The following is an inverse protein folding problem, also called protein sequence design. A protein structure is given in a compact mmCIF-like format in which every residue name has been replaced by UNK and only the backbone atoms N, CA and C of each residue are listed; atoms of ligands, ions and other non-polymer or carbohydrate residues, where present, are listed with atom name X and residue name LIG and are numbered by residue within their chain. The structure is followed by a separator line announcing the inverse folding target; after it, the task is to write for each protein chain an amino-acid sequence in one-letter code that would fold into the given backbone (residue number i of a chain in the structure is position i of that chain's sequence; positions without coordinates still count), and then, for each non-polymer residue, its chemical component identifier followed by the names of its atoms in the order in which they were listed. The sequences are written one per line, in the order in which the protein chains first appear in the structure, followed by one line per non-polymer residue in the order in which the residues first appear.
data_IF_405145712136
#
_entry.id   IF_405145712136
#
_cell.length_a   1.000
_cell.length_b   1.000
_cell.length_c   1.000
_cell.angle_alpha   90.00
_cell.angle_beta   90.00
_cell.angle_gamma   90.00
#
_symmetry.space_group_name_H-M   'P 1'
#
loop_
_entity.id
_entity.type
_entity.pdbx_description
1 polymer ?
#
# COMPACT_ATOMS: atom_id res chain seq x y z
N UNK A 1 49.13 68.52 37.40
CA UNK A 1 50.34 69.30 37.27
C UNK A 1 50.79 69.80 35.85
N UNK A 2 51.37 70.56 35.23
CA UNK A 2 52.19 70.90 34.33
C UNK A 2 52.73 69.96 32.94
N UNK A 3 52.67 70.22 31.89
CA UNK A 3 53.59 71.03 31.03
C UNK A 3 54.48 70.86 30.14
N UNK A 4 54.94 70.30 29.04
CA UNK A 4 56.51 71.28 28.12
C UNK A 4 56.62 70.03 27.44
N UNK A 5 56.00 69.33 25.95
CA UNK A 5 56.59 70.27 24.49
C UNK A 5 57.83 69.94 24.11
N UNK A 6 57.81 69.49 22.89
CA UNK A 6 58.67 69.74 21.90
C UNK A 6 59.55 68.59 21.85
N UNK A 7 59.76 67.91 20.24
CA UNK A 7 60.77 68.35 19.16
C UNK A 7 60.91 67.03 18.11
N UNK A 8 59.66 67.45 17.02
CA UNK A 8 60.27 66.68 15.73
C UNK A 8 62.07 67.39 15.15
N UNK A 9 62.77 66.89 14.32
CA UNK A 9 61.97 65.81 13.48
C UNK A 9 63.62 65.07 13.11
N UNK A 10 63.73 64.45 12.28
CA UNK A 10 64.79 64.09 11.14
C UNK A 10 63.94 62.46 9.95
N UNK A 11 64.11 63.15 9.00
CA UNK A 11 63.82 61.87 8.10
C UNK A 11 64.40 60.82 7.80
N UNK A 12 63.73 59.77 7.75
CA UNK A 12 64.48 58.41 7.20
C UNK A 12 63.23 57.72 6.03
N UNK A 13 63.33 57.79 4.53
CA UNK A 13 62.49 57.02 4.11
C UNK A 13 63.03 55.88 4.25
N UNK A 14 61.54 55.08 4.71
CA UNK A 14 62.08 53.82 4.78
C UNK A 14 61.08 53.17 4.05
N UNK A 15 61.68 52.38 2.94
CA UNK A 15 61.43 51.78 2.16
C UNK A 15 60.63 50.75 2.06
N UNK A 16 59.55 50.57 2.41
CA UNK A 16 58.43 49.30 2.49
C UNK A 16 58.75 48.46 1.39
N UNK A 17 59.37 47.11 1.59
CA UNK A 17 59.60 45.51 0.71
C UNK A 17 58.15 45.27 1.71
N UNK A 18 57.26 45.73 0.95
CA UNK A 18 56.44 44.40 0.38
C UNK A 18 56.90 43.00 0.24
N UNK A 19 56.84 42.27 1.33
CA UNK A 19 57.70 40.83 1.11
C UNK A 19 55.98 40.18 0.41
N UNK A 20 55.60 39.75 -0.27
CA UNK A 20 54.42 39.14 -0.23
C UNK A 20 55.01 37.92 -0.42
N UNK A 21 54.60 37.34 0.92
CA UNK A 21 54.54 35.96 1.66
C UNK A 21 53.88 35.06 -0.08
N UNK A 22 54.27 33.73 -0.84
CA UNK A 22 53.57 33.47 -1.74
C UNK A 22 52.93 32.28 -0.57
N UNK A 23 51.49 32.62 -0.24
CA UNK A 23 50.17 31.69 0.00
C UNK A 23 50.70 30.52 -0.91
N UNK A 24 51.19 29.51 -0.69
CA UNK A 24 51.64 28.41 -1.24
C UNK A 24 50.61 27.41 -0.70
N UNK A 25 49.62 27.64 -2.52
CA UNK A 25 48.96 26.21 -2.65
C UNK A 25 49.50 24.95 -2.00
N UNK A 26 49.05 24.82 -1.42
CA UNK A 26 49.65 23.17 -1.15
C UNK A 26 48.26 22.35 -2.84
N UNK A 27 49.44 21.85 -3.68
CA UNK A 27 48.50 21.49 -4.90
C UNK A 27 48.35 20.00 -4.26
N UNK A 28 47.11 19.90 -3.78
CA UNK A 28 46.06 18.74 -3.60
C UNK A 28 46.87 17.64 -3.94
N UNK A 29 47.98 16.31 -3.11
CA UNK A 29 48.75 15.29 -3.52
C UNK A 29 47.06 14.63 -4.39
N UNK A 30 47.18 14.17 -5.43
CA UNK A 30 46.32 13.52 -6.52
C UNK A 30 46.54 12.39 -5.76
N UNK A 31 45.23 11.63 -4.90
CA UNK A 31 44.66 10.57 -4.85
C UNK A 31 45.51 9.52 -5.44
N UNK A 32 45.75 8.31 -5.09
CA UNK A 32 45.92 7.16 -5.70
C UNK A 32 45.60 6.24 -5.51
N UNK A 33 44.32 5.39 -6.18
CA UNK A 33 43.55 4.58 -6.43
C UNK A 33 44.36 3.58 -7.09
N UNK A 34 44.67 2.33 -6.13
CA UNK A 34 45.22 0.90 -6.77
C UNK A 34 44.14 -0.36 -6.37
N UNK A 35 44.27 -0.84 -7.95
CA UNK A 35 42.84 -2.14 -7.27
C UNK A 35 44.24 -2.98 -7.34
N UNK A 36 43.97 -4.35 -6.73
CA UNK A 36 44.09 -5.30 -6.48
C UNK A 36 43.66 -6.39 -6.78
N UNK A 37 43.44 -6.51 -8.30
CA UNK A 37 41.93 -7.63 -8.84
C UNK A 37 42.75 -9.08 -8.03
N UNK A 38 43.98 -9.13 -8.15
CA UNK A 38 44.34 -11.19 -8.02
C UNK A 38 44.12 -11.05 -6.32
N UNK A 39 43.97 -10.44 -5.39
CA UNK A 39 43.83 -10.50 -4.20
C UNK A 39 42.46 -10.28 -3.70
N UNK A 40 41.49 -11.00 -3.47
CA UNK A 40 40.25 -11.34 -3.53
C UNK A 40 40.50 -11.18 -1.60
N UNK A 41 40.51 -10.21 -0.85
CA UNK A 41 40.33 -10.09 0.91
C UNK A 41 38.95 -10.67 1.34
N UNK A 42 37.82 -10.80 0.77
CA UNK A 42 36.32 -11.07 1.10
C UNK A 42 35.55 -11.86 0.29
N UNK A 43 34.91 -12.39 0.61
CA UNK A 43 33.98 -13.13 -0.08
C UNK A 43 32.55 -12.06 -0.21
N UNK A 44 32.35 -11.77 -1.28
CA UNK A 44 30.92 -10.77 -1.09
C UNK A 44 29.50 -11.81 -0.99
N UNK A 45 28.51 -11.15 -0.01
CA UNK A 45 27.79 -11.93 0.81
C UNK A 45 26.97 -12.15 -0.94
N UNK A 46 26.46 -13.32 -1.39
CA UNK A 46 25.15 -13.15 -2.29
C UNK A 46 23.99 -12.74 -1.93
N UNK A 47 23.88 -12.45 -0.23
CA UNK A 47 22.81 -11.26 -0.05
C UNK A 47 22.90 -10.46 0.36
N UNK A 48 23.58 -9.38 -0.42
CA UNK A 48 24.14 -8.08 -0.10
C UNK A 48 23.59 -7.59 -0.38
N UNK A 49 22.30 -7.42 -1.53
CA UNK A 49 21.37 -6.67 -2.14
C UNK A 49 19.53 -7.25 -2.67
N UNK A 50 18.72 -6.48 -2.12
CA UNK A 50 18.02 -6.20 -1.67
C UNK A 50 16.74 -5.47 -1.81
N UNK A 51 15.47 -5.73 -1.09
CA UNK A 51 14.96 -4.77 -1.13
C UNK A 51 14.07 -4.53 0.35
N UNK A 52 13.51 -3.40 0.74
CA UNK A 52 12.71 -3.10 1.39
C UNK A 52 11.56 -2.57 1.34
N UNK A 53 10.17 -2.86 1.43
CA UNK A 53 9.11 -2.45 1.61
C UNK A 53 8.57 -1.81 2.74
N UNK A 54 7.66 -1.16 2.65
CA UNK A 54 6.05 -0.52 4.00
C UNK A 54 5.22 -0.05 2.75
N UNK A 55 3.84 0.08 3.58
CA UNK A 55 3.09 0.86 2.65
C UNK A 55 3.09 2.74 2.67
N UNK A 56 3.97 2.62 1.83
CA UNK A 56 4.11 3.93 2.09
C UNK A 56 4.19 5.17 0.40
N UNK A 57 3.59 5.88 0.32
CA UNK A 57 3.41 6.74 -0.80
C UNK A 57 2.82 5.98 -2.33
N UNK A 58 1.62 5.38 -1.39
CA UNK A 58 1.22 4.06 -1.95
C UNK A 58 1.64 3.20 -2.69
N UNK A 59 2.99 2.41 -2.02
CA UNK A 59 3.30 1.61 -2.77
C UNK A 59 2.58 -0.11 -3.24
N UNK A 60 1.69 -0.37 -1.86
CA UNK A 60 0.74 -1.20 -2.15
C UNK A 60 -0.63 -0.81 -2.90
N UNK A 61 -1.56 -0.49 -2.07
CA UNK A 61 -2.65 0.16 -2.38
C UNK A 61 -2.50 1.11 -3.70
N UNK A 62 -2.85 1.02 -4.68
CA UNK A 62 -2.37 2.12 -6.01
C UNK A 62 -1.24 1.70 -6.66
N UNK A 63 -0.28 0.97 -5.88
CA UNK A 63 1.05 1.06 -6.18
C UNK A 63 1.31 -0.95 -6.75
N UNK A 64 1.86 -1.53 -6.04
CA UNK A 64 2.55 -2.93 -6.26
C UNK A 64 0.85 -3.87 -6.33
N UNK A 65 0.02 -3.46 -5.53
CA UNK A 65 -0.80 -4.34 -5.13
C UNK A 65 -1.86 -4.04 -6.39
N UNK A 66 -2.41 -4.81 -6.88
CA UNK A 66 -3.32 -4.47 -8.55
C UNK A 66 -5.20 -4.18 -8.01
N UNK A 67 -5.31 -3.62 -7.19
CA UNK A 67 -6.91 -3.48 -7.21
C UNK A 67 -6.43 -1.76 -7.62
N UNK A 68 -7.57 -1.65 -8.50
CA UNK A 68 -7.70 -0.44 -8.96
C UNK A 68 -8.89 0.50 -8.43
N UNK A 69 -9.81 -0.11 -7.43
CA UNK A 69 -10.47 0.88 -7.21
C UNK A 69 -10.17 1.26 -5.69
N UNK A 70 -9.99 2.32 -5.62
CA UNK A 70 -10.16 3.19 -4.04
C UNK A 70 -10.78 3.35 -3.37
N UNK A 71 -10.37 3.21 -1.88
CA UNK A 71 -11.21 3.03 -0.45
C UNK A 71 -12.71 2.09 -0.89
N UNK A 72 -12.17 1.04 -1.46
CA UNK A 72 -13.52 -0.22 -2.02
C UNK A 72 -13.89 -0.70 -0.52
N UNK A 73 -13.61 -0.07 0.35
CA UNK A 73 -14.66 -0.47 1.57
C UNK A 73 -14.94 0.27 2.37
N UNK A 74 -15.40 1.52 1.76
CA UNK A 74 -15.95 2.78 2.53
C UNK A 74 -15.50 2.85 3.72
N UNK A 75 -14.10 3.09 4.30
CA UNK A 75 -13.22 3.40 5.34
C UNK A 75 -12.59 4.42 5.95
N UNK A 76 -12.04 4.77 3.99
CA UNK A 76 -10.68 5.85 4.18
C UNK A 76 -10.92 7.22 5.11
N UNK A 77 -12.40 7.19 5.30
CA UNK A 77 -13.21 8.71 5.86
C UNK A 77 -13.99 8.89 6.37
N UNK A 78 -14.20 9.03 7.75
CA UNK A 78 -15.38 8.92 8.45
C UNK A 78 -17.16 9.16 8.35
N UNK A 79 -16.65 10.92 7.23
CA UNK A 79 -18.09 11.07 7.15
C UNK A 79 -18.32 10.49 5.56
N UNK A 80 -17.24 11.15 4.85
CA UNK A 80 -17.98 10.99 3.12
C UNK A 80 -17.34 9.86 2.66
N UNK A 81 -18.17 8.97 1.69
CA UNK A 81 -17.41 8.41 0.76
C UNK A 81 -16.62 8.91 -0.49
N UNK A 82 -15.07 9.19 0.24
CA UNK A 82 -13.76 9.65 -0.29
C UNK A 82 -13.97 8.51 -1.61
N UNK A 83 -12.94 9.34 -2.84
CA UNK A 83 -12.77 8.81 -4.20
C UNK A 83 -14.45 8.07 -4.39
N UNK A 84 -15.34 8.31 -4.44
CA UNK A 84 -16.72 7.98 -4.95
C UNK A 84 -17.66 9.36 -5.55
N UNK A 85 -17.59 9.69 -6.09
CA UNK A 85 -18.78 10.02 -6.82
C UNK A 85 -20.26 9.70 -7.29
N UNK A 86 -21.27 10.81 -7.33
CA UNK A 86 -22.38 10.42 -7.44
C UNK A 86 -22.49 11.04 -9.33
N UNK A 87 -23.19 9.91 -9.97
CA UNK A 87 -23.59 10.21 -11.31
C UNK A 87 -25.14 10.95 -11.38
N UNK A 88 -25.28 11.72 -11.59
CA UNK A 88 -26.30 12.12 -11.73
C UNK A 88 -26.64 13.00 -13.40
N UNK A 89 -27.18 12.17 -14.39
CA UNK A 89 -26.98 12.76 -16.50
C UNK A 89 -28.23 13.29 -16.25
N UNK A 90 -28.77 14.11 -17.11
CA UNK A 90 -30.20 15.13 -17.54
C UNK A 90 -31.37 15.40 -15.80
N UNK A 91 -32.14 14.87 -15.56
CA UNK A 91 -32.77 15.23 -14.30
C UNK A 91 -32.68 13.64 -13.63
N UNK A 92 -31.76 13.14 -13.70
CA UNK A 92 -31.79 12.13 -12.51
C UNK A 92 -31.46 12.59 -11.44
N UNK A 93 -31.61 12.16 -10.09
CA UNK A 93 -31.77 12.51 -8.70
C UNK A 93 -31.42 11.24 -7.66
N UNK A 94 -30.10 11.38 -7.63
CA UNK A 94 -29.61 10.14 -7.02
C UNK A 94 -28.71 10.80 -5.60
N UNK A 95 -27.97 10.48 -4.56
CA UNK A 95 -27.56 10.91 -3.80
C UNK A 95 -26.74 9.46 -3.17
N UNK A 96 -25.23 10.24 -2.33
CA UNK A 96 -24.27 8.71 -1.83
C UNK A 96 -23.94 9.15 -0.48
N UNK A 97 -24.30 8.30 0.14
CA UNK A 97 -23.53 8.48 1.80
C UNK A 97 -23.05 7.10 1.85
N UNK A 98 -22.44 7.43 3.75
CA UNK A 98 -21.90 6.00 4.34
C UNK A 98 -22.81 5.91 4.92
N UNK A 99 -23.02 4.39 4.92
CA UNK A 99 -24.06 3.61 5.79
C UNK A 99 -23.57 2.51 6.96
N UNK A 100 -23.72 2.39 8.26
CA UNK A 100 -23.10 1.90 9.29
C UNK A 100 -24.03 1.04 10.11
N UNK A 101 -25.49 0.80 9.51
CA UNK A 101 -26.72 0.34 10.21
C UNK A 101 -27.01 -1.16 9.14
N UNK A 102 -26.36 -1.24 8.20
CA UNK A 102 -26.30 -2.20 6.94
C UNK A 102 -24.98 -2.99 7.08
N UNK A 103 -23.99 -3.58 7.90
CA UNK A 103 -22.62 -3.75 7.55
C UNK A 103 -22.55 -5.40 6.87
N UNK A 104 -21.97 -5.43 5.75
CA UNK A 104 -21.69 -7.25 5.99
C UNK A 104 -21.48 -8.07 6.78
N UNK A 105 -20.65 -7.43 7.66
CA UNK A 105 -20.34 -8.53 8.79
C UNK A 105 -19.18 -7.11 9.32
N UNK A 106 -18.02 -8.05 11.01
CA UNK A 106 -17.93 -7.41 11.88
C UNK A 106 -16.49 -6.97 11.20
N UNK A 107 -15.89 -7.16 10.29
CA UNK A 107 -14.87 -6.72 9.30
C UNK A 107 -15.24 -5.41 8.17
N UNK A 108 -16.29 -5.67 7.60
CA UNK A 108 -16.89 -4.66 6.74
C UNK A 108 -17.70 -3.78 7.56
N UNK A 109 -17.55 -2.96 8.00
CA UNK A 109 -18.62 -2.35 8.85
C UNK A 109 -19.34 -0.90 8.77
N UNK A 110 -18.74 -0.26 7.28
CA UNK A 110 -19.41 0.22 6.82
C UNK A 110 -19.33 0.29 5.22
N UNK A 111 -20.44 0.68 4.60
CA UNK A 111 -20.83 0.63 3.28
C UNK A 111 -21.30 2.10 2.81
N UNK A 112 -21.57 1.95 1.45
CA UNK A 112 -22.03 2.82 0.49
C UNK A 112 -23.20 3.17 0.30
N UNK A 113 -24.70 3.95 0.63
CA UNK A 113 -25.92 3.80 0.15
C UNK A 113 -25.75 4.92 -1.05
N UNK A 114 -26.30 3.88 -2.04
CA UNK A 114 -26.81 5.23 -3.49
C UNK A 114 -28.27 4.72 -3.28
N UNK A 115 -29.20 5.94 -3.40
CA UNK A 115 -30.22 6.45 -3.14
C UNK A 115 -30.66 7.03 -4.37
N UNK A 116 -31.30 6.12 -5.39
CA UNK A 116 -31.70 6.65 -6.55
C UNK A 116 -33.17 7.09 -6.18
N UNK A 117 -33.79 7.95 -6.58
CA UNK A 117 -34.79 9.41 -6.12
C UNK A 117 -36.02 9.08 -7.79
N UNK A 118 -34.69 9.12 -8.22
CA UNK A 118 -35.24 9.66 -10.31
C UNK A 118 -34.26 9.10 -11.34
N UNK A 119 -34.43 8.34 -11.52
CA UNK A 119 -33.25 8.00 -12.63
C UNK A 119 -33.36 8.77 -13.89
N UNK A 120 -32.08 9.29 -14.14
CA UNK A 120 -32.52 9.98 -15.79
C UNK A 120 -31.72 9.11 -16.44
N UNK A 121 -31.05 9.66 -17.74
CA UNK A 121 -30.66 8.86 -18.67
C UNK A 121 -29.15 8.34 -18.51
N UNK A 122 -28.61 8.48 -17.02
CA UNK A 122 -27.78 7.77 -16.63
C UNK A 122 -27.60 8.32 -14.81
N UNK A 123 -27.67 7.52 -14.14
CA UNK A 123 -27.65 7.95 -12.66
C UNK A 123 -27.16 6.70 -12.24
N UNK A 124 -25.69 6.83 -10.90
CA UNK A 124 -25.34 5.83 -10.32
C UNK A 124 -24.01 6.37 -9.27
N UNK A 125 -22.85 5.81 -9.34
CA UNK A 125 -21.91 5.91 -8.63
C UNK A 125 -20.69 6.20 -9.37
N UNK A 126 -19.64 6.72 -9.17
CA UNK A 126 -17.97 6.56 -10.07
C UNK A 126 -17.00 6.41 -9.27
N UNK A 127 -16.07 5.62 -9.38
CA UNK A 127 -14.44 5.57 -8.49
C UNK A 127 -13.50 5.75 -9.44
N UNK A 128 -12.96 6.94 -8.96
CA UNK A 128 -11.74 7.39 -9.81
C UNK A 128 -10.45 6.70 -9.32
N UNK A 129 -10.36 5.58 -9.20
CA UNK A 129 -9.38 4.68 -8.78
C UNK A 129 -7.78 5.76 -7.94
N UNK A 130 -6.82 5.26 -8.23
CA UNK A 130 -5.50 5.79 -8.03
C UNK A 130 -5.09 6.92 -8.91
N UNK A 131 -5.58 7.82 -8.82
CA UNK A 131 -4.88 8.81 -9.92
C UNK A 131 -6.04 8.40 -11.10
N UNK A 132 -6.49 7.37 -11.58
CA UNK A 132 -6.94 7.01 -12.94
C UNK A 132 -7.39 4.93 -13.04
N UNK A 133 -8.02 5.39 -13.42
CA UNK A 133 -7.77 3.55 -13.84
C UNK A 133 -7.10 3.02 -15.18
N UNK A 134 -5.63 2.47 -15.41
CA UNK A 134 -5.03 2.41 -16.69
C UNK A 134 -5.78 1.26 -17.67
N UNK A 135 -6.29 1.49 -18.74
CA UNK A 135 -6.64 0.62 -19.56
C UNK A 135 -5.44 0.26 -20.86
N UNK A 136 -5.33 -1.14 -21.05
CA UNK A 136 -4.57 -1.79 -22.44
C UNK A 136 -5.43 -2.33 -23.31
N UNK A 137 -5.09 -2.55 -24.75
CA UNK A 137 -5.92 -3.20 -25.36
C UNK A 137 -5.66 -4.37 -25.27
N UNK A 138 -7.17 -4.80 -25.87
CA UNK A 138 -7.29 -6.80 -25.46
C UNK A 138 -7.53 -6.61 -24.15
N UNK A 139 -7.72 -6.56 -23.00
CA UNK A 139 -6.86 -6.76 -21.62
C UNK A 139 -8.63 -7.00 -21.02
N UNK A 140 -8.48 -8.11 -20.07
CA UNK A 140 -9.72 -8.55 -18.85
C UNK A 140 -9.55 -8.19 -17.94
N UNK A 141 -10.25 -7.62 -17.38
CA UNK A 141 -10.06 -7.02 -15.99
C UNK A 141 -11.23 -7.87 -15.13
N UNK A 142 -11.16 -8.24 -14.10
CA UNK A 142 -11.99 -9.25 -13.23
C UNK A 142 -12.45 -7.83 -12.03
N UNK A 143 -13.68 -8.07 -12.00
CA UNK A 143 -14.27 -7.43 -11.03
C UNK A 143 -15.37 -8.28 -10.55
N UNK A 144 -15.30 -7.50 -8.83
CA UNK A 144 -16.80 -8.04 -7.96
C UNK A 144 -17.51 -6.82 -7.33
N UNK A 145 -18.21 -6.40 -6.73
CA UNK A 145 -18.96 -5.92 -5.67
C UNK A 145 -19.88 -7.01 -4.94
N UNK A 146 -19.69 -6.60 -3.42
CA UNK A 146 -21.03 -6.80 -2.57
C UNK A 146 -22.32 -6.19 -2.93
N UNK A 147 -23.62 -6.10 -3.18
CA UNK A 147 -24.36 -5.37 -3.22
C UNK A 147 -25.75 -5.87 -2.44
N UNK A 148 -26.61 -4.91 -1.83
CA UNK A 148 -28.19 -5.43 -0.99
C UNK A 148 -29.08 -4.27 -1.58
N UNK A 149 -29.92 -4.21 -2.22
CA UNK A 149 -31.06 -2.99 -2.53
C UNK A 149 -32.26 -2.99 -1.39
N UNK A 150 -33.18 -2.16 -1.26
CA UNK A 150 -34.33 -2.08 -0.67
C UNK A 150 -35.22 -3.44 -0.81
N UNK A 151 -35.26 -3.82 -2.50
CA UNK A 151 -36.10 -4.04 -3.18
C UNK A 151 -35.03 -4.99 -4.08
N UNK A 152 -36.03 -5.97 -4.46
CA UNK A 152 -35.57 -6.72 -5.90
C UNK A 152 -35.50 -5.48 -7.37
N UNK A 153 -34.19 -5.47 -7.72
CA UNK A 153 -33.99 -4.82 -8.91
C UNK A 153 -34.34 -5.31 -10.09
N UNK A 154 -35.33 -4.34 -10.93
CA UNK A 154 -35.62 -4.92 -12.35
C UNK A 154 -35.00 -4.63 -13.41
N UNK A 155 -34.10 -3.65 -13.32
CA UNK A 155 -32.92 -3.20 -14.26
C UNK A 155 -31.80 -3.79 -13.54
N UNK A 156 -30.87 -4.25 -14.62
CA UNK A 156 -29.92 -4.41 -14.33
C UNK A 156 -29.21 -3.13 -13.78
N UNK A 157 -27.37 -3.20 -12.89
CA UNK A 157 -26.59 -2.15 -12.87
C UNK A 157 -25.94 -2.69 -14.25
N UNK A 158 -24.84 -1.70 -14.54
CA UNK A 158 -24.03 -1.36 -15.49
C UNK A 158 -22.93 -0.92 -15.35
N UNK A 159 -21.78 -2.22 -15.23
CA UNK A 159 -20.54 -1.56 -14.47
C UNK A 159 -19.69 -1.41 -15.81
N UNK A 160 -19.20 -0.32 -15.57
CA UNK A 160 -17.75 -0.07 -16.50
C UNK A 160 -16.33 0.59 -16.11
N UNK A 161 -15.81 0.74 -17.25
CA UNK A 161 -14.43 1.64 -17.18
C UNK A 161 -14.89 2.32 -18.58
N UNK A 162 -14.46 4.07 -17.90
CA UNK A 162 -15.20 4.99 -18.86
C UNK A 162 -13.87 5.99 -18.60
N UNK A 163 -13.49 7.05 -20.11
CA UNK A 163 -12.74 8.05 -20.13
C UNK A 163 -13.55 8.71 -18.74
N UNK A 164 -12.60 9.78 -18.23
CA UNK A 164 -13.25 10.64 -17.07
C UNK A 164 -14.54 11.70 -17.10
N UNK A 165 -14.41 11.92 -18.29
CA UNK A 165 -15.42 13.13 -18.90
C UNK A 165 -17.04 11.45 -19.05
N UNK A 166 -16.61 11.01 -19.24
CA UNK A 166 -17.65 9.87 -19.35
C UNK A 166 -18.42 9.68 -20.72
N UNK A 167 -17.70 10.52 -21.85
CA UNK A 167 -17.81 10.38 -23.18
C UNK A 167 -17.89 8.78 -23.75
N UNK A 168 -16.80 8.09 -23.29
CA UNK A 168 -16.60 6.96 -24.17
C UNK A 168 -16.18 5.82 -23.49
N UNK A 169 -17.49 4.77 -23.27
CA UNK A 169 -16.99 3.40 -22.60
C UNK A 169 -16.12 2.53 -23.14
N UNK A 170 -14.99 2.08 -22.44
CA UNK A 170 -13.77 1.30 -23.14
C UNK A 170 -14.67 -0.13 -22.58
N UNK A 171 -15.14 -0.79 -21.62
CA UNK A 171 -15.83 -1.81 -21.24
C UNK A 171 -16.87 -2.10 -20.32
N UNK A 172 -17.74 -2.32 -20.61
CA UNK A 172 -19.33 -2.66 -19.99
C UNK A 172 -19.76 -3.91 -20.12
N UNK A 173 -20.32 -4.02 -18.48
CA UNK A 173 -21.07 -5.06 -18.35
C UNK A 173 -22.40 -5.21 -17.61
N UNK A 174 -23.68 -6.16 -17.29
CA UNK A 174 -24.67 -5.97 -17.09
C UNK A 174 -24.38 -6.66 -15.92
N UNK A 175 -25.33 -6.27 -14.42
CA UNK A 175 -25.66 -7.16 -12.97
C UNK A 175 -26.66 -7.46 -13.00
N UNK A 176 -27.63 -8.31 -12.86
CA UNK A 176 -29.13 -8.68 -12.43
C UNK A 176 -28.81 -9.36 -11.33
N UNK A 177 -30.48 -9.05 -10.26
CA UNK A 177 -30.92 -9.54 -9.72
C UNK A 177 -30.41 -9.37 -7.97
N UNK A 178 -30.09 -8.11 -8.55
CA UNK A 178 -29.97 -7.40 -6.50
C UNK A 178 -31.08 -7.38 -5.70
N UNK A 179 -31.12 -7.87 -5.32
CA UNK A 179 -32.28 -7.98 -3.89
C UNK A 179 -31.60 -7.80 -2.66
N UNK A 180 -32.86 -7.94 -1.27
CA UNK A 180 -33.21 -7.53 -0.32
C UNK A 180 -31.86 -8.67 0.30
N UNK A 181 -31.19 -9.30 0.03
CA UNK A 181 -29.64 -9.69 1.00
C UNK A 181 -28.46 -9.48 0.58
N UNK A 182 -27.15 -9.63 1.31
CA UNK A 182 -26.18 -9.11 1.13
C UNK A 182 -25.24 -10.49 -0.47
N UNK A 183 -25.28 -9.69 -1.43
CA UNK A 183 -24.57 -10.99 -2.04
C UNK A 183 -23.40 -10.33 -3.07
N UNK A 184 -21.87 -11.25 -2.98
CA UNK A 184 -21.39 -10.83 -4.20
C UNK A 184 -21.58 -11.18 -5.92
N UNK A 185 -20.99 -10.04 -6.31
CA UNK A 185 -21.77 -10.11 -7.70
C UNK A 185 -20.23 -9.87 -8.69
N UNK A 186 -19.52 -11.08 -9.18
CA UNK A 186 -18.83 -11.31 -10.43
C UNK A 186 -18.98 -10.52 -11.82
N UNK A 187 -17.91 -10.12 -12.13
CA UNK A 187 -18.28 -9.82 -13.87
C UNK A 187 -17.11 -9.51 -14.37
N UNK A 188 -16.58 -9.51 -15.57
CA UNK A 188 -15.59 -9.18 -16.31
C UNK A 188 -15.65 -7.76 -17.85
N UNK A 189 -14.71 -7.42 -17.55
CA UNK A 189 -14.52 -6.05 -18.03
C UNK A 189 -13.62 -6.08 -19.26
N UNK A 190 -13.89 -6.40 -20.88
CA UNK A 190 -12.93 -6.79 -21.78
C UNK A 190 -12.69 -5.51 -22.48
N UNK A 191 -11.75 -4.87 -22.77
CA UNK A 191 -11.45 -3.74 -23.92
C UNK A 191 -10.98 -3.81 -24.81
N UNK A 192 -11.87 -3.07 -26.11
CA UNK A 192 -11.11 -3.68 -27.21
C UNK A 192 -9.86 -3.48 -28.09
N UNK A 193 -9.13 -4.42 -29.08
CA UNK A 193 -8.36 -4.16 -29.56
C UNK A 193 -7.37 -2.67 -29.67
N UNK A 194 -8.44 -2.06 -30.39
CA UNK A 194 -7.99 -0.92 -31.47
C UNK A 194 -8.03 0.36 -30.37
N UNK A 195 -7.97 0.18 -28.69
CA UNK A 195 -7.96 1.29 -27.65
C UNK A 195 -6.85 1.96 -27.65
N UNK A 196 -6.48 3.61 -27.38
CA UNK A 196 -4.85 3.34 -26.77
C UNK A 196 -4.90 3.53 -25.06
N UNK A 197 -3.32 2.92 -24.89
CA UNK A 197 -3.63 2.89 -23.46
C UNK A 197 -3.68 4.31 -23.05
N UNK A 198 -4.51 4.37 -21.87
CA UNK A 198 -4.47 5.73 -21.04
C UNK A 198 -5.12 4.93 -19.29
N UNK A 199 -4.71 6.43 -18.41
CA UNK A 199 -4.97 6.25 -17.30
C UNK A 199 -6.75 7.35 -16.88
N UNK A 200 -6.75 8.23 -17.87
CA UNK A 200 -7.52 8.72 -17.84
C UNK A 200 -9.25 8.31 -17.84
N UNK A 201 -9.36 7.45 -16.81
CA UNK A 201 -10.67 6.47 -16.84
C UNK A 201 -10.88 6.45 -15.41
N UNK A 202 -12.01 5.94 -15.13
CA UNK A 202 -12.94 5.71 -14.02
C UNK A 202 -13.64 4.15 -14.08
N UNK A 203 -14.14 4.05 -12.91
CA UNK A 203 -14.81 2.87 -13.11
C UNK A 203 -16.77 3.31 -12.35
N UNK A 204 -17.52 2.87 -12.93
CA UNK A 204 -18.59 2.72 -12.99
C UNK A 204 -19.73 1.80 -12.70
N UNK A 205 -20.80 2.30 -12.06
CA UNK A 205 -21.99 1.26 -11.46
C UNK A 205 -23.27 2.67 -11.53
N UNK A 206 -23.87 2.24 -12.70
CA UNK A 206 -25.04 2.46 -12.82
C UNK A 206 -26.24 1.85 -13.16
N UNK A 207 -27.57 2.36 -12.34
CA UNK A 207 -29.25 1.90 -12.57
C UNK A 207 -29.53 2.65 -13.24
N UNK A 208 -30.90 2.17 -13.90
CA UNK A 208 -31.87 2.56 -14.24
C UNK A 208 -32.90 2.39 -13.42
N UNK A 209 -33.23 1.71 -12.26
CA UNK A 209 -34.02 1.67 -10.97
C UNK A 209 -33.88 2.61 -10.22
N UNK A 210 -35.08 2.98 -9.29
CA UNK A 210 -34.98 3.66 -7.60
C UNK A 210 -34.57 2.68 -6.84
N UNK A 211 -34.72 4.02 -5.75
CA UNK A 211 -34.82 3.53 -4.51
C UNK A 211 -33.03 2.82 -3.50
N UNK A 212 -33.32 2.17 -2.75
CA UNK A 212 -31.92 2.38 -1.97
C UNK A 212 -30.83 1.08 -2.73
N UNK A 213 -30.16 1.42 -2.74
CA UNK A 213 -28.80 -0.21 -3.26
C UNK A 213 -27.70 0.53 -2.14
N UNK A 214 -26.83 -0.29 -1.08
CA UNK A 214 -25.55 -0.64 -0.71
C UNK A 214 -24.65 -1.08 -1.45
N UNK A 215 -23.38 -1.01 -1.41
CA UNK A 215 -22.39 -1.60 -1.62
C UNK A 215 -21.09 -2.10 -0.83
N UNK A 216 -20.40 -2.74 -0.96
CA UNK A 216 -19.46 -3.04 -0.20
C UNK A 216 -18.28 -3.54 -0.85
N UNK A 217 -17.00 -3.69 -0.45
CA UNK A 217 -15.87 -4.32 -1.11
C UNK A 217 -15.79 -4.51 -3.14
N UNK A 218 -15.85 -3.16 -3.34
CA UNK A 218 -15.97 -2.99 -4.91
C UNK A 218 -14.45 -3.20 -5.53
N UNK A 219 -14.17 -3.99 -6.25
CA UNK A 219 -13.16 -4.47 -6.67
C UNK A 219 -13.08 -4.84 -8.51
N UNK A 220 -11.67 -4.17 -8.71
CA UNK A 220 -11.47 -4.10 -10.07
C UNK A 220 -9.99 -4.35 -10.39
N UNK A 221 -9.90 -5.59 -10.96
CA UNK A 221 -7.75 -6.33 -11.32
C UNK A 221 -8.08 -6.16 -12.58
N UNK A 222 -6.49 -5.43 -13.50
CA UNK A 222 -6.25 -6.36 -14.37
C UNK A 222 -5.80 -7.90 -14.11
N UNK A 223 -5.14 -8.46 -15.29
CA UNK A 223 -4.24 -9.34 -15.68
C UNK A 223 -2.94 -9.04 -14.64
N UNK A 224 -2.86 -9.95 -13.23
CA UNK A 224 -1.66 -9.50 -12.30
C UNK A 224 -0.25 -10.89 -12.83
N UNK A 225 0.73 -10.48 -11.89
CA UNK A 225 1.72 -11.26 -12.35
C UNK A 225 1.83 -12.68 -12.06
N UNK A 226 1.99 -13.20 -12.60
CA UNK A 226 2.16 -15.28 -12.35
C UNK A 226 0.49 -15.33 -12.46
N UNK A 227 -0.20 -14.62 -12.98
CA UNK A 227 -1.88 -14.87 -12.90
C UNK A 227 -2.02 -14.55 -11.37
N UNK A 228 -1.70 -14.84 -10.38
CA UNK A 228 -2.00 -14.71 -8.93
C UNK A 228 -3.04 -14.52 -8.45
N UNK A 229 -4.47 -14.76 -8.25
CA UNK A 229 -5.84 -14.37 -7.43
C UNK A 229 -5.22 -13.38 -6.49
N UNK A 230 -5.98 -11.95 -6.49
CA UNK A 230 -5.74 -11.22 -5.37
C UNK A 230 -3.53 -10.48 -5.29
N UNK A 231 -3.57 -10.48 -6.85
CA UNK A 231 -2.02 -10.36 -6.89
C UNK A 231 -1.57 -9.29 -6.82
N UNK A 232 -0.09 -8.89 -7.53
CA UNK A 232 0.51 -7.69 -7.95
C UNK A 232 0.50 -7.16 -9.01
N UNK A 233 1.04 -6.39 -9.20
CA UNK A 233 0.81 -5.61 -11.28
C UNK A 233 1.74 -6.17 -11.61
N UNK A 234 1.69 -7.08 -13.02
CA UNK A 234 2.73 -7.08 -13.56
C UNK A 234 3.79 -5.82 -14.06
N UNK A 235 3.54 -5.10 -14.37
CA UNK A 235 4.98 -4.46 -14.38
C UNK A 235 5.63 -3.63 -13.46
N UNK A 236 5.12 -3.27 -12.79
CA UNK A 236 5.75 -2.76 -11.35
C UNK A 236 6.36 -4.28 -10.81
N UNK A 237 6.25 -5.39 -10.81
CA UNK A 237 6.70 -6.78 -10.91
C UNK A 237 8.04 -7.00 -11.61
N UNK A 238 7.55 -7.20 -13.19
CA UNK A 238 8.49 -7.13 -13.93
C UNK A 238 10.35 -6.36 -13.73
N UNK A 239 10.02 -4.70 -13.18
CA UNK A 239 11.00 -4.24 -12.86
C UNK A 239 11.73 -4.47 -11.51
N UNK A 240 11.07 -5.41 -10.83
CA UNK A 240 11.43 -5.86 -9.37
C UNK A 240 12.26 -6.80 -9.76
N UNK A 241 11.62 -7.80 -10.37
CA UNK A 241 12.42 -8.93 -10.77
C UNK A 241 13.50 -8.53 -11.63
N UNK A 242 13.87 -7.54 -12.35
CA UNK A 242 14.98 -6.95 -13.06
C UNK A 242 16.38 -6.76 -12.77
N UNK A 243 16.04 -6.12 -11.06
CA UNK A 243 16.84 -5.86 -10.36
C UNK A 243 17.52 -7.06 -9.24
N UNK A 244 17.29 -8.26 -9.88
CA UNK A 244 17.40 -9.75 -9.01
C UNK A 244 17.80 -9.34 -7.80
N UNK A 245 16.97 -9.12 -6.89
CA UNK A 245 16.74 -9.03 -5.60
C UNK A 245 17.28 -9.91 -4.81
N UNK A 246 18.12 -10.28 -3.35
CA UNK A 246 18.47 -11.41 -3.05
C UNK A 246 17.07 -11.76 -1.68
N UNK A 247 17.02 -10.80 -1.17
CA UNK A 247 15.95 -10.59 0.05
C UNK A 247 15.13 -9.69 -0.16
N UNK A 248 13.87 -9.62 0.59
CA UNK A 248 12.72 -8.54 0.71
C UNK A 248 12.46 -8.55 2.58
N UNK A 249 12.84 -7.30 3.44
CA UNK A 249 12.74 -7.04 4.28
C UNK A 249 11.43 -6.10 4.29
N UNK A 250 9.98 -6.77 5.37
CA UNK A 250 8.61 -6.82 5.33
C UNK A 250 7.96 -7.15 6.43
N UNK A 251 6.84 -6.47 6.74
CA UNK A 251 6.08 -5.48 5.91
C UNK A 251 6.43 -4.09 6.27
N UNK A 252 7.43 -4.20 7.09
CA UNK A 252 8.75 -3.24 6.97
C UNK A 252 8.64 -1.85 8.00
N UNK A 253 9.27 -1.16 8.00
CA UNK A 253 9.46 0.14 8.63
C UNK A 253 8.32 0.37 9.78
N UNK A 254 7.66 1.76 9.50
CA UNK A 254 6.92 2.36 10.53
C UNK A 254 5.75 1.80 10.22
N UNK A 255 4.79 1.16 8.61
CA UNK A 255 3.92 0.28 8.90
C UNK A 255 3.58 -1.21 9.88
N UNK A 256 5.14 -1.72 10.02
CA UNK A 256 4.87 -2.65 10.75
C UNK A 256 4.31 -2.12 12.47
N UNK A 257 4.53 -1.08 12.84
CA UNK A 257 5.22 -0.30 14.21
C UNK A 257 3.33 0.42 14.46
N UNK A 258 2.84 1.25 13.61
CA UNK A 258 1.68 1.82 13.42
C UNK A 258 1.74 3.55 14.35
N UNK A 259 0.59 3.88 14.29
CA UNK A 259 1.02 5.40 15.09
C UNK A 259 0.74 4.78 16.75
N UNK A 260 -0.67 4.06 16.96
CA UNK A 260 -0.80 3.36 18.57
C UNK A 260 -0.76 1.76 17.86
N UNK A 261 -1.36 0.85 19.08
CA UNK A 261 -1.44 -0.57 19.02
C UNK A 261 -2.66 -1.19 18.51
N UNK A 262 -3.70 -0.14 17.94
CA UNK A 262 -4.42 -0.59 17.57
C UNK A 262 -4.56 -0.67 16.44
N UNK A 263 -3.49 0.37 15.93
CA UNK A 263 -3.32 0.53 13.83
C UNK A 263 -2.04 -0.03 13.56
N UNK A 264 -1.46 -0.72 14.67
CA UNK A 264 -0.01 -1.63 14.50
C UNK A 264 -0.63 -2.56 12.86
N UNK A 265 0.60 -3.05 12.35
CA UNK A 265 0.35 -4.49 11.28
C UNK A 265 0.15 -5.79 12.31
N UNK A 266 -1.34 -5.97 12.00
CA UNK A 266 -2.33 -7.06 12.60
C UNK A 266 -2.21 -8.36 11.58
N UNK A 267 -1.31 -9.08 11.35
CA UNK A 267 -0.98 -9.97 10.54
C UNK A 267 -2.09 -10.58 10.20
N UNK A 268 -2.72 -11.32 11.25
CA UNK A 268 -3.88 -12.33 11.30
C UNK A 268 -5.05 -11.80 10.67
N UNK A 269 -4.89 -9.93 10.73
CA UNK A 269 -6.74 -9.54 10.33
C UNK A 269 -5.94 -8.98 8.30
N UNK A 270 -4.81 -9.77 8.26
CA UNK A 270 -4.70 -9.73 6.49
C UNK A 270 -4.51 -11.06 5.48
N UNK A 271 -4.85 -11.99 6.42
CA UNK A 271 -5.37 -13.06 6.26
C UNK A 271 -6.60 -13.41 5.49
N UNK A 272 -6.50 -14.82 4.77
CA UNK A 272 -8.60 -15.19 3.76
C UNK A 272 -9.03 -14.47 3.18
N UNK A 273 -10.57 -14.17 3.11
CA UNK A 273 -11.03 -13.61 2.25
C UNK A 273 -11.09 -11.93 2.44
N UNK A 274 -11.01 -11.34 1.67
CA UNK A 274 -11.04 -9.98 1.64
C UNK A 274 -12.15 -9.39 2.19
N UNK A 275 -13.21 -10.02 2.28
CA UNK A 275 -14.43 -9.80 3.22
C UNK A 275 -13.80 -9.60 4.75
N UNK A 276 -13.25 -10.14 5.05
CA UNK A 276 -12.74 -10.86 6.64
C UNK A 276 -11.95 -9.62 6.59
N UNK A 277 -11.01 -9.03 5.92
CA UNK A 277 -9.80 -8.13 6.42
C UNK A 277 -10.44 -7.07 6.17
N UNK A 278 -10.46 -5.79 7.65
CA UNK A 278 -11.07 -4.40 8.13
C UNK A 278 -10.18 -3.48 7.53
N UNK A 279 -9.23 -3.62 6.92
CA UNK A 279 -7.61 -2.68 6.14
C UNK A 279 -7.35 -1.82 8.08
N UNK A 280 -6.58 -1.11 8.25
CA UNK A 280 -6.05 -0.66 9.17
C UNK A 280 -5.82 1.20 8.47
N UNK A 281 -5.50 2.15 9.35
CA UNK A 281 -4.85 3.43 9.09
C UNK A 281 -3.46 3.08 9.46
N UNK A 282 -2.60 3.52 8.53
CA UNK A 282 -1.32 3.42 7.78
C UNK A 282 -0.67 4.46 8.99
N UNK A 283 0.75 4.66 8.67
CA UNK A 283 1.41 6.00 9.80
C UNK A 283 2.14 6.40 8.64
N UNK A 284 1.46 6.79 7.20
CA UNK A 284 1.59 8.07 6.07
C UNK A 284 0.16 8.71 5.87
N UNK A 285 -0.50 8.30 6.25
CA UNK A 285 -1.41 9.39 6.53
C UNK A 285 -2.73 9.11 5.45
N UNK A 286 -2.90 7.83 5.08
CA UNK A 286 -4.20 6.94 4.26
C UNK A 286 -3.83 5.36 4.95
N UNK A 287 -5.08 5.13 4.78
CA UNK A 287 -5.61 3.82 4.84
C UNK A 287 -4.86 2.84 4.28
N UNK A 288 -4.60 1.73 4.82
CA UNK A 288 -4.36 0.17 4.16
C UNK A 288 -5.55 -0.49 4.30
N UNK A 289 -5.71 -1.02 3.04
CA UNK A 289 -6.80 -2.31 2.60
C UNK A 289 -6.11 -3.17 3.12
N UNK A 290 -5.01 -3.54 3.62
CA UNK A 290 -4.78 -4.91 3.79
C UNK A 290 -5.03 -5.97 2.95
N UNK A 291 -5.21 -5.66 1.60
CA UNK A 291 -5.96 -6.95 0.91
C UNK A 291 -3.95 -7.28 0.37
N UNK A 292 -3.10 -6.59 0.12
CA UNK A 292 -1.70 -7.20 0.09
C UNK A 292 -1.10 -7.52 1.15
N UNK A 293 -1.68 -8.58 2.06
CA UNK A 293 -1.25 -9.21 3.46
C UNK A 293 -0.08 -10.29 3.29
N UNK A 294 0.15 -11.00 4.88
CA UNK A 294 1.52 -11.59 4.78
C UNK A 294 1.66 -12.68 3.94
N UNK A 295 0.13 -13.35 3.15
CA UNK A 295 0.10 -14.70 2.39
C UNK A 295 1.14 -13.58 1.19
N UNK A 296 0.27 -12.75 0.51
CA UNK A 296 0.54 -12.27 -0.80
C UNK A 296 2.02 -11.45 -0.35
N UNK A 297 2.32 -11.05 0.13
CA UNK A 297 4.38 -10.54 0.53
C UNK A 297 4.98 -12.35 0.77
N UNK A 298 4.81 -12.99 0.55
CA UNK A 298 5.20 -14.31 0.74
C UNK A 298 5.42 -15.15 -0.60
N UNK A 299 4.29 -14.72 -0.99
CA UNK A 299 4.17 -15.00 -3.03
C UNK A 299 5.02 -14.47 -3.26
N UNK A 300 5.22 -13.01 -2.97
CA UNK A 300 6.03 -11.92 -4.12
C UNK A 300 7.44 -13.11 -3.35
N UNK A 301 7.85 -13.06 -2.30
CA UNK A 301 9.14 -13.88 -1.97
C UNK A 301 9.45 -15.02 -3.41
N UNK A 302 8.45 -15.48 -2.96
CA UNK A 302 8.07 -17.15 -4.32
C UNK A 302 8.80 -17.03 -5.62
N UNK A 303 7.96 -15.77 -5.93
CA UNK A 303 7.92 -15.28 -7.41
C UNK A 303 9.04 -14.97 -8.07
N UNK A 304 9.78 -13.68 -7.41
CA UNK A 304 10.80 -13.29 -7.63
C UNK A 304 12.24 -14.29 -7.12
N UNK A 305 12.07 -15.30 -6.13
CA UNK A 305 13.00 -16.03 -5.56
C UNK A 305 14.00 -15.40 -4.71
N UNK A 306 13.45 -14.84 -3.59
CA UNK A 306 13.80 -13.80 -2.87
C UNK A 306 13.71 -14.52 -1.50
N UNK A 307 15.03 -14.22 -0.76
CA UNK A 307 14.89 -15.17 1.06
C UNK A 307 13.38 -13.58 2.01
N UNK A 308 13.02 -13.89 2.50
CA UNK A 308 12.06 -13.70 3.76
C UNK A 308 12.84 -12.61 4.69
N UNK A 309 12.87 -11.66 4.86
CA UNK A 309 13.25 -10.77 6.11
C UNK A 309 12.10 -10.46 6.53
N UNK A 310 11.59 -11.09 7.98
CA UNK A 310 10.48 -10.85 8.32
C UNK A 310 10.09 -10.14 9.75
N UNK A 311 9.95 -9.22 9.57
CA UNK A 311 9.63 -7.57 11.01
C UNK A 311 8.50 -8.19 11.31
N UNK A 312 8.75 -8.52 12.49
CA UNK A 312 7.71 -8.40 13.93
C UNK A 312 7.80 -7.49 14.88
N UNK A 313 6.23 -7.19 15.05
CA UNK A 313 5.89 -6.02 15.99
C UNK A 313 6.42 -6.45 17.25
N UNK A 314 7.46 -5.49 17.76
CA UNK A 314 8.02 -5.46 19.26
C UNK A 314 7.68 -5.05 20.10
N UNK A 315 6.75 -4.57 20.17
CA UNK A 315 5.88 -3.93 21.38
C UNK A 315 6.14 -2.47 21.45
N UNK A 316 6.60 -1.69 20.59
CA UNK A 316 6.53 0.18 20.65
C UNK A 316 5.68 0.52 19.18
N UNK A 317 5.20 1.32 19.27
CA UNK A 317 4.89 2.43 18.48
C UNK A 317 5.00 3.88 18.46
N UNK A 318 4.86 4.15 16.95
CA UNK A 318 5.52 5.80 17.07
C UNK A 318 4.96 6.55 17.47
N UNK A 319 3.82 6.56 18.50
CA UNK A 319 3.41 7.83 19.74
C UNK A 319 3.94 7.61 20.70
N UNK A 320 5.09 6.61 20.74
CA UNK A 320 5.84 6.20 22.12
C UNK A 320 5.40 5.84 23.19
N UNK A 321 4.46 4.60 22.48
CA UNK A 321 3.30 3.87 23.52
C UNK A 321 4.46 2.41 23.43
N UNK A 322 4.64 1.56 24.85
CA UNK A 322 5.55 0.77 24.48
C UNK A 322 4.74 0.01 25.72
N UNK A 323 5.17 -1.73 25.79
CA UNK A 323 5.16 -2.71 26.45
C UNK A 323 6.49 -3.18 27.39
N UNK A 324 6.29 -2.82 28.57
CA UNK A 324 7.54 -3.44 29.60
C UNK A 324 7.54 -5.03 29.47
N UNK A 325 8.86 -5.57 29.64
CA UNK A 325 9.24 -6.75 29.26
C UNK A 325 8.17 -8.05 30.48
N UNK A 326 7.89 -9.16 29.36
CA UNK A 326 7.16 -9.58 31.09
C UNK A 326 5.59 -10.29 30.37
N UNK A 327 4.91 -10.08 31.49
CA UNK A 327 3.12 -10.51 31.11
C UNK A 327 2.82 -9.90 30.20
N UNK A 328 2.73 -8.49 30.39
CA UNK A 328 2.40 -7.46 28.83
C UNK A 328 2.81 -7.90 27.55
N UNK A 329 4.38 -7.97 27.70
CA UNK A 329 4.54 -8.34 26.37
C UNK A 329 4.41 -9.65 25.46
N UNK A 330 4.03 -10.69 26.94
CA UNK A 330 3.70 -12.32 26.18
C UNK A 330 2.26 -12.18 25.56
N UNK A 331 1.63 -11.72 25.18
CA UNK A 331 0.62 -11.79 24.05
C UNK A 331 1.22 -11.27 22.64
N UNK A 332 1.96 -10.48 22.73
CA UNK A 332 2.92 -10.41 21.19
C UNK A 332 3.46 -11.17 21.14
N UNK A 333 4.11 -11.93 21.96
CA UNK A 333 5.08 -12.91 21.59
C UNK A 333 4.55 -14.04 21.13
N UNK A 334 3.38 -14.64 22.09
CA UNK A 334 2.35 -15.14 21.22
C UNK A 334 1.86 -15.01 19.73
N UNK A 335 1.99 -13.78 19.39
CA UNK A 335 1.34 -13.46 18.10
C UNK A 335 2.45 -14.07 17.35
N UNK A 336 3.50 -13.30 17.56
CA UNK A 336 5.16 -13.46 16.82
C UNK A 336 5.00 -14.82 16.37
N UNK A 337 4.72 -15.89 17.45
CA UNK A 337 5.48 -17.15 17.75
C UNK A 337 4.10 -17.95 16.23
N UNK A 338 2.80 -17.30 16.52
CA UNK A 338 1.55 -17.92 15.59
C UNK A 338 1.71 -17.27 14.00
N UNK A 339 2.79 -16.15 14.27
CA UNK A 339 3.27 -15.86 12.79
C UNK A 339 4.22 -16.88 11.95
N UNK A 340 5.42 -16.58 13.17
CA UNK A 340 6.43 -17.72 12.41
C UNK A 340 5.75 -19.30 12.19
N UNK A 341 4.75 -19.82 13.08
CA UNK A 341 4.13 -21.05 12.58
C UNK A 341 3.13 -20.90 11.59
N UNK A 342 2.73 -19.85 10.92
CA UNK A 342 1.77 -19.48 9.89
C UNK A 342 2.76 -19.96 8.58
N UNK A 343 4.13 -19.56 8.92
CA UNK A 343 4.94 -19.07 7.50
C UNK A 343 5.84 -20.35 7.48
N UNK A 344 6.63 -20.85 8.56
CA UNK A 344 7.49 -22.15 8.50
C UNK A 344 6.63 -23.87 8.91
N UNK A 345 5.80 -23.54 9.98
CA UNK A 345 5.21 -24.92 9.88
C UNK A 345 4.29 -25.61 8.96
N UNK A 346 4.27 -27.27 9.56
CA UNK A 346 4.19 -27.82 8.61
C UNK A 346 2.50 -27.81 8.89
N UNK A 347 1.59 -28.10 7.47
CA UNK A 347 0.31 -27.90 7.52
C UNK A 347 -0.05 -28.90 8.10
N UNK A 348 -0.30 -29.58 9.10
CA UNK A 348 -0.45 -30.45 10.29
C UNK A 348 -0.35 -29.09 11.52
N UNK A 349 0.18 -28.77 12.37
CA UNK A 349 0.11 -27.46 12.88
C UNK A 349 -0.89 -26.66 12.75
N UNK A 350 -1.27 -25.35 13.92
CA UNK A 350 -2.40 -24.62 14.08
C UNK A 350 -2.41 -24.22 12.85
N UNK A 351 -1.47 -23.23 12.51
CA UNK A 351 -1.07 -22.00 11.60
C UNK A 351 -0.88 -22.70 10.21
N UNK A 352 0.10 -23.45 10.69
CA UNK A 352 0.71 -23.98 9.29
C UNK A 352 -1.17 -24.56 8.25
N UNK A 353 -1.50 -25.08 9.05
CA UNK A 353 -3.65 -25.66 8.32
C UNK A 353 -4.14 -24.50 8.38
N UNK A 354 -3.54 -23.07 8.97
CA UNK A 354 -4.00 -22.13 8.24
C UNK A 354 -4.09 -21.71 6.71
N UNK A 355 -2.58 -21.59 6.91
CA UNK A 355 -1.53 -21.17 5.44
C UNK A 355 -2.01 -22.13 4.82
N UNK A 356 -2.62 -23.50 4.54
CA UNK A 356 -2.97 -23.69 3.73
C UNK A 356 -4.96 -24.24 2.89
N UNK A 357 -4.68 -23.44 4.61
CA UNK A 357 -6.34 -23.50 3.95
C UNK A 357 -6.30 -22.52 3.43
N UNK A 358 -5.73 -21.23 3.77
CA UNK A 358 -5.36 -19.82 2.52
C UNK A 358 -5.27 -20.15 1.26
N UNK A 359 -4.68 -21.17 0.32
CA UNK A 359 -4.14 -21.53 -0.03
C UNK A 359 -2.81 -22.03 -1.12
N UNK A 360 -1.81 -22.05 0.28
CA UNK A 360 -0.33 -22.06 0.16
C UNK A 360 0.11 -23.37 1.13
N UNK A 361 -0.08 -24.44 0.67
CA UNK A 361 -0.09 -25.76 1.83
C UNK A 361 1.52 -26.01 2.44
N UNK A 362 2.46 -25.54 1.40
CA UNK A 362 3.76 -25.72 1.44
C UNK A 362 4.35 -24.90 2.51
N UNK A 363 5.17 -24.74 3.04
CA UNK A 363 6.09 -23.73 4.35
C UNK A 363 6.37 -23.05 3.90
N UNK A 364 6.59 -21.91 3.96
CA UNK A 364 7.62 -20.73 3.02
C UNK A 364 9.02 -20.57 3.77
N UNK A 365 10.28 -20.87 3.30
CA UNK A 365 12.02 -20.46 3.38
C UNK A 365 11.52 -19.11 4.07
N UNK A 366 11.85 -18.95 5.67
CA UNK A 366 12.55 -18.10 6.18
C UNK A 366 13.74 -18.35 6.94
N UNK A 367 14.43 -17.66 6.90
CA UNK A 367 15.71 -17.45 7.31
C UNK A 367 16.31 -16.32 8.10
N UNK A 368 15.85 -15.01 8.03
CA UNK A 368 15.82 -13.95 9.21
C UNK A 368 14.60 -13.44 9.28
N UNK A 369 14.62 -13.26 10.68
CA UNK A 369 13.57 -12.67 11.25
C UNK A 369 14.43 -11.67 11.94
N UNK A 370 13.41 -9.90 11.75
CA UNK A 370 13.36 -8.88 12.31
C UNK A 370 12.64 -8.39 13.36
N UNK A 371 13.75 -8.23 14.54
CA UNK A 371 12.35 -7.85 15.80
C UNK A 371 12.37 -6.43 16.59
N UNK A 372 10.99 -5.45 15.71
CA UNK A 372 10.43 -4.61 15.72
C UNK A 372 11.25 -3.63 14.69
N UNK A 373 11.12 -2.27 14.27
CA UNK A 373 11.67 -1.27 13.35
C UNK A 373 12.00 -0.14 14.21
N UNK A 374 13.21 0.43 14.09
CA UNK A 374 13.98 1.89 14.50
C UNK A 374 14.01 1.91 16.00
N UNK A 375 13.61 0.70 17.12
CA UNK A 375 13.47 0.99 17.89
C UNK A 375 14.40 1.77 19.12
N UNK A 376 15.87 2.13 18.60
CA UNK A 376 16.65 3.01 18.82
C UNK A 376 16.31 4.26 19.10
N UNK A 377 15.10 4.55 18.42
CA UNK A 377 14.10 5.78 19.56
C UNK A 377 13.43 5.50 20.49
N UNK A 378 13.39 3.67 20.84
CA UNK A 378 12.83 3.87 22.19
C UNK A 378 13.43 4.55 23.48
N UNK A 379 12.90 5.32 23.92
CA UNK A 379 13.61 6.07 25.29
C UNK A 379 13.83 5.80 26.53
N UNK A 380 12.39 4.36 26.69
CA UNK A 380 12.35 3.76 27.95
C UNK A 380 13.11 3.10 28.54
N UNK A 381 13.98 2.55 27.55
CA UNK A 381 14.34 1.07 28.28
C UNK A 381 13.61 -0.10 28.16
N UNK A 382 12.54 -0.38 27.21
CA UNK A 382 11.79 -1.85 27.47
C UNK A 382 12.63 -2.81 26.69
N UNK A 383 14.10 -2.17 25.66
CA UNK A 383 14.43 -3.62 25.33
C UNK A 383 16.05 -3.99 25.94
N UNK A 384 15.81 -3.46 27.15
CA UNK A 384 17.53 -3.51 28.02
C UNK A 384 16.87 -4.06 29.33
#
# INVERSE_FOLDING_TARGET
MKKHTNFYPLKTVLLWLVISFPFGLIAQIPAKLTLHLDQSKTKVSPQLYGLMTEEINYSYDGGLYAELIRNRIFKDNFREPEHWNVINQSDGKATISLDRQQPINTALTTCLKLNVEKPGTRTGISNDGFWGIPIKPNTVYSGSFYAKADHLQTKPFTVSIESTDGKTTYASAKISGVNNSWKQYTFSLKTNQNIKPTADTRFTITTADTGNTWFNLVSLFPPTYNNRPNGNRADIMQLLSDMKPAFLRLPGGNYLEGQIFSTRYDWKKTLGPLDQRPGHMGTWGYRSSDGMGLLEYLNWCEDLKMNTVLALFAGYTLNKDYLEAGPMLKPFVDDALDELEYVMGDKNTKWGAKRAQNGHPQPFKLTYVEIGNEDGFDLSGSYE
#
